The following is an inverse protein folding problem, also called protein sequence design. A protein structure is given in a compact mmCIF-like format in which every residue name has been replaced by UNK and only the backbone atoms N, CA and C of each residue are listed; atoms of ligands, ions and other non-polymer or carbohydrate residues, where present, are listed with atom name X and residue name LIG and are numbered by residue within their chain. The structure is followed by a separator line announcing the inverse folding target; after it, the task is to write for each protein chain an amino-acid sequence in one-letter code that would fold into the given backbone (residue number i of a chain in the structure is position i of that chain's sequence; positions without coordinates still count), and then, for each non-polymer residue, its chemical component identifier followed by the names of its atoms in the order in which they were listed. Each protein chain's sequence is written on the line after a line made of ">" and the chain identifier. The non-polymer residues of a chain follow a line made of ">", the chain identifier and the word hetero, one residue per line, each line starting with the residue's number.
data_IF_614021763236
#
_entry.id   IF_614021763236
#
_cell.length_a   1.000
_cell.length_b   1.000
_cell.length_c   1.000
_cell.angle_alpha   90.00
_cell.angle_beta   90.00
_cell.angle_gamma   90.00
#
_symmetry.space_group_name_H-M   'P 1'
#
loop_
_entity.id
_entity.type
_entity.pdbx_description
1 polymer ?
#
# COMPACT_ATOMS: atom_id res chain seq x y z
N UNK A 1 -14.29 10.60 12.06
CA UNK A 1 -14.59 9.22 10.82
C UNK A 1 -13.39 8.26 10.91
N UNK A 2 -13.58 7.13 10.63
CA UNK A 2 -12.87 6.01 10.53
C UNK A 2 -12.48 5.72 9.07
N UNK A 3 -11.22 5.58 9.12
CA UNK A 3 -10.45 4.89 7.92
C UNK A 3 -10.85 3.62 7.75
N UNK A 4 -11.73 2.74 6.91
CA UNK A 4 -11.46 1.45 6.72
C UNK A 4 -10.43 0.92 6.47
N UNK A 5 -9.66 1.12 5.33
CA UNK A 5 -8.22 0.90 4.66
C UNK A 5 -7.60 2.18 4.49
N UNK A 6 -6.37 2.21 5.15
CA UNK A 6 -5.06 3.35 4.76
C UNK A 6 -3.97 3.28 4.17
N UNK A 7 -3.30 3.66 2.88
CA UNK A 7 -2.09 3.10 2.11
C UNK A 7 -1.50 4.56 2.37
N UNK A 8 -0.45 4.42 3.07
CA UNK A 8 0.50 5.60 3.92
C UNK A 8 2.15 5.63 3.14
N UNK A 9 2.45 6.51 2.85
CA UNK A 9 3.57 6.53 1.69
C UNK A 9 4.11 7.62 1.63
N UNK A 10 4.75 7.99 1.00
CA UNK A 10 5.94 9.14 0.49
C UNK A 10 5.83 9.98 -0.71
N UNK A 11 4.47 10.98 -1.14
CA UNK A 11 4.23 11.02 -2.28
C UNK A 11 4.93 11.75 -2.59
N UNK A 12 6.26 12.37 -2.70
CA UNK A 12 7.45 12.97 -3.37
C UNK A 12 8.25 11.37 -4.05
N UNK A 13 8.16 10.34 -3.55
CA UNK A 13 8.60 9.29 -3.98
C UNK A 13 7.59 8.71 -4.79
N UNK A 14 8.14 8.67 -5.79
CA UNK A 14 7.08 7.94 -7.57
C UNK A 14 6.82 7.01 -7.41
N UNK A 15 7.70 5.64 -6.92
CA UNK A 15 7.42 4.80 -7.41
C UNK A 15 6.90 4.14 -6.13
N UNK A 16 6.48 4.80 -4.66
CA UNK A 16 5.60 4.60 -3.93
C UNK A 16 4.03 4.87 -3.87
N UNK A 17 4.11 6.27 -4.99
CA UNK A 17 3.13 6.79 -5.27
C UNK A 17 1.98 5.99 -6.22
N UNK A 18 3.11 5.22 -7.12
CA UNK A 18 2.42 4.25 -8.28
C UNK A 18 2.16 3.22 -7.75
N UNK A 19 2.67 2.62 -6.71
CA UNK A 19 2.34 1.20 -6.06
C UNK A 19 0.96 1.57 -5.50
N UNK A 20 0.89 2.99 -4.44
CA UNK A 20 -0.38 2.84 -3.62
C UNK A 20 -1.72 3.03 -4.47
N UNK A 21 -1.54 4.09 -5.76
CA UNK A 21 -2.36 4.63 -6.47
C UNK A 21 -3.06 3.28 -7.46
N UNK A 22 -2.63 2.02 -7.73
CA UNK A 22 -2.35 0.75 -8.46
C UNK A 22 -3.28 -0.21 -7.31
N UNK A 23 -2.69 0.17 -6.12
CA UNK A 23 -3.22 -0.96 -5.05
C UNK A 23 -4.39 -0.56 -4.76
N UNK A 24 -4.98 0.52 -4.45
CA UNK A 24 -5.70 1.26 -4.03
C UNK A 24 -7.33 0.91 -5.36
N UNK A 25 -6.92 1.29 -6.38
CA UNK A 25 -7.89 0.92 -7.62
C UNK A 25 -8.09 -0.91 -7.37
N UNK A 26 -6.89 -1.66 -7.14
CA UNK A 26 -7.40 -3.01 -6.83
C UNK A 26 -8.46 -2.91 -5.87
N UNK A 27 -7.44 -2.85 -5.12
CA UNK A 27 -9.18 -2.91 -3.75
C UNK A 27 -10.38 -2.17 -3.93
N UNK A 28 -10.53 -0.90 -4.61
CA UNK A 28 -11.72 -0.48 -4.49
C UNK A 28 -12.57 -1.40 -5.55
N UNK A 29 -11.24 -2.01 -6.41
CA UNK A 29 -12.69 -2.99 -7.71
C UNK A 29 -12.73 -4.37 -6.70
N UNK A 30 -12.26 -5.26 -5.90
CA UNK A 30 -12.46 -6.40 -4.91
C UNK A 30 -12.82 -6.26 -3.86
N UNK A 31 -13.38 -4.94 -3.63
CA UNK A 31 -13.93 -5.00 -1.89
C UNK A 31 -14.53 -4.06 -1.89
N UNK A 32 -15.82 -4.07 -1.17
CA UNK A 32 -16.62 -2.86 -0.89
C UNK A 32 -16.09 -1.56 0.49
N UNK A 33 -14.65 -1.89 0.95
CA UNK A 33 -14.19 -1.33 1.62
C UNK A 33 -13.53 0.17 1.33
N UNK A 34 -13.50 1.51 2.00
CA UNK A 34 -12.89 2.34 1.33
C UNK A 34 -11.72 2.80 1.75
N UNK A 35 -10.74 2.55 0.72
CA UNK A 35 -9.85 3.46 0.48
C UNK A 35 -9.35 3.85 0.38
N UNK A 36 -8.22 4.57 1.49
CA UNK A 36 -7.82 6.20 1.40
C UNK A 36 -5.87 6.36 1.56
N UNK A 37 -5.53 7.28 0.86
CA UNK A 37 -4.31 7.42 0.54
C UNK A 37 -3.95 8.65 1.48
N UNK A 38 -2.94 8.19 2.08
CA UNK A 38 -2.29 8.82 3.06
C UNK A 38 -3.91 9.45 4.65
N UNK A 39 -4.13 8.36 4.47
CA UNK A 39 -5.57 8.41 5.79
C UNK A 39 -5.34 7.61 6.55
N UNK A 40 -5.41 7.48 7.79
CA UNK A 40 -5.81 8.76 8.64
C UNK A 40 -4.43 9.40 8.92
N UNK A 41 -3.08 9.19 8.85
CA UNK A 41 -2.01 9.66 8.44
C UNK A 41 -0.86 9.50 7.73
N UNK A 42 0.03 9.84 7.45
CA UNK A 42 1.03 10.25 6.41
C UNK A 42 2.08 9.37 6.17
N UNK A 43 2.15 8.64 5.39
CA UNK A 43 3.47 7.79 5.55
C UNK A 43 4.71 8.41 5.51
N UNK A 44 4.94 9.54 5.71
CA UNK A 44 5.87 10.43 5.91
C UNK A 44 5.80 10.32 7.49
N UNK A 45 4.87 10.50 8.33
CA UNK A 45 5.01 10.44 9.61
C UNK A 45 5.68 9.15 10.41
N UNK A 46 5.97 8.22 9.67
CA UNK A 46 6.72 6.72 10.26
C UNK A 46 8.08 7.28 10.35
N UNK A 47 9.09 6.75 11.56
CA UNK A 47 10.19 7.32 11.79
C UNK A 47 10.99 5.97 11.17
N UNK A 48 10.86 4.90 11.18
CA UNK A 48 11.26 3.76 10.22
C UNK A 48 11.32 3.99 8.91
N UNK A 49 10.09 4.11 8.49
CA UNK A 49 9.83 3.83 6.57
C UNK A 49 10.80 5.27 6.36
N UNK A 50 11.03 6.45 7.20
CA UNK A 50 11.21 7.94 6.86
C UNK A 50 13.00 7.41 6.88
N UNK A 51 13.19 6.81 7.96
CA UNK A 51 14.94 6.80 7.97
C UNK A 51 15.46 5.97 6.83
N UNK A 52 14.21 4.96 6.42
CA UNK A 52 14.93 3.88 5.05
C UNK A 52 14.81 4.73 4.03
N UNK A 53 14.12 5.83 3.78
CA UNK A 53 13.89 6.20 2.66
C UNK A 53 15.29 7.31 2.80
N UNK A 54 15.65 7.40 3.93
CA UNK A 54 17.19 8.29 3.35
C UNK A 54 18.28 7.35 3.56
N UNK A 55 18.74 6.24 3.93
CA UNK A 55 19.25 5.37 3.23
C UNK A 55 19.42 4.67 2.12
N UNK A 56 18.35 4.77 1.28
CA UNK A 56 18.35 4.22 0.22
C UNK A 56 17.25 4.95 -1.16
N UNK A 57 17.81 4.83 -2.24
CA UNK A 57 17.29 5.84 -2.72
C UNK A 57 15.96 5.42 -3.68
N UNK A 58 15.43 6.34 -4.61
CA UNK A 58 13.84 5.78 -5.05
C UNK A 58 14.14 4.84 -5.83
N UNK A 59 14.71 3.75 -6.73
CA UNK A 59 14.81 2.80 -7.14
C UNK A 59 15.08 1.55 -6.05
N UNK A 60 15.41 1.84 -4.96
CA UNK A 60 15.76 0.94 -4.31
C UNK A 60 14.61 0.56 -3.13
N UNK A 61 14.28 1.55 -2.37
CA UNK A 61 13.44 0.72 -1.31
C UNK A 61 11.63 1.59 -1.67
N UNK A 62 10.98 0.85 -1.45
CA UNK A 62 9.63 1.52 -1.38
C UNK A 62 8.73 1.13 0.17
N UNK A 63 8.70 2.08 0.84
CA UNK A 63 7.97 1.84 1.95
C UNK A 63 6.31 2.15 2.02
N UNK A 64 5.67 1.34 2.29
CA UNK A 64 4.04 1.18 2.51
C UNK A 64 3.52 1.28 3.59
N UNK A 65 2.84 1.61 4.34
CA UNK A 65 2.22 1.04 5.77
C UNK A 65 0.56 1.01 5.17
N UNK A 66 0.62 -0.22 5.78
CA UNK A 66 -1.31 -0.83 5.39
C UNK A 66 -1.79 -0.02 7.10
N UNK A 67 -2.79 0.35 6.59
CA UNK A 67 -3.52 0.26 8.33
C UNK A 67 -4.94 -0.40 7.80
N UNK A 68 -5.22 -0.91 8.51
CA UNK A 68 -6.95 -1.44 8.52
C UNK A 68 -7.42 -0.86 10.23
N UNK A 69 -8.33 -0.86 9.88
CA UNK A 69 -9.33 -0.32 11.28
C UNK A 69 -9.98 -1.67 12.01
N UNK A 70 -10.02 -1.24 13.05
CA UNK A 70 -9.98 -2.66 14.46
C UNK A 70 -11.63 -3.55 14.17
N UNK A 71 -12.97 -2.66 13.56
CA UNK A 71 -13.60 -2.99 13.01
C UNK A 71 -13.73 -4.20 11.72
N UNK A 72 -12.64 -4.38 11.23
CA UNK A 72 -12.36 -5.02 10.07
C UNK A 72 -11.33 -6.21 10.02
N UNK A 73 -10.66 -6.16 11.31
CA UNK A 73 -9.29 -6.21 10.87
C UNK A 73 -9.47 -8.02 11.51
N UNK A 74 -10.13 -8.27 11.68
CA UNK A 74 -10.14 -9.82 11.83
C UNK A 74 -10.77 -10.68 11.00
N UNK A 75 -11.31 -9.81 9.65
CA UNK A 75 -11.76 -10.79 8.73
C UNK A 75 -11.22 -11.20 7.65
N UNK A 76 -11.51 -12.51 7.71
CA UNK A 76 -10.20 -13.65 7.28
C UNK A 76 -10.51 -13.42 5.72
N UNK A 77 -11.66 -12.81 4.94
CA UNK A 77 -11.70 -13.14 4.13
C UNK A 77 -10.53 -11.76 3.52
N UNK A 78 -10.92 -10.90 4.41
CA UNK A 78 -9.75 -9.41 3.97
C UNK A 78 -8.75 -10.09 3.51
N UNK A 79 -7.89 -10.52 4.25
CA UNK A 79 -6.66 -10.75 4.59
C UNK A 79 -6.29 -11.58 3.46
N UNK A 80 -7.48 -12.51 2.97
CA UNK A 80 -6.66 -13.30 2.19
C UNK A 80 -6.94 -12.09 0.69
N UNK A 81 -7.61 -11.41 0.64
CA UNK A 81 -8.46 -10.62 -0.55
C UNK A 81 -6.76 -9.68 -0.80
N UNK A 82 -6.05 -9.01 0.87
CA UNK A 82 -4.97 -8.60 0.40
C UNK A 82 -3.61 -9.27 -0.07
N UNK A 83 -3.68 -10.42 0.67
CA UNK A 83 -2.70 -11.09 0.08
C UNK A 83 -2.86 -11.48 -1.55
N UNK A 84 -4.12 -11.28 -2.32
CA UNK A 84 -4.71 -11.97 -3.80
C UNK A 84 -3.97 -10.26 -4.10
N UNK A 85 -3.56 -9.27 -3.49
CA UNK A 85 -3.37 -7.69 -4.19
C UNK A 85 -2.37 -7.90 -4.03
N UNK A 86 -1.50 -8.18 -3.62
CA UNK A 86 -0.28 -8.01 -3.27
C UNK A 86 0.66 -9.20 -4.36
N UNK A 87 -0.55 -10.05 -4.57
CA UNK A 87 0.68 -11.10 -5.80
C UNK A 87 0.09 -10.11 -7.30
N UNK A 88 -1.00 -9.61 -7.13
CA UNK A 88 -1.59 -8.96 -8.72
C UNK A 88 -0.65 -8.10 -8.74
N UNK A 89 0.00 -6.94 -7.82
CA UNK A 89 0.61 -5.90 -7.87
C UNK A 89 2.20 -6.43 -8.22
N UNK A 90 2.77 -7.40 -7.67
CA UNK A 90 3.99 -7.88 -7.63
C UNK A 90 4.01 -8.34 -8.99
N UNK A 91 2.85 -9.06 -9.92
CA UNK A 91 2.86 -10.13 -11.04
C UNK A 91 2.55 -8.32 -12.16
N UNK A 92 2.21 -7.79 -11.76
CA UNK A 92 2.19 -6.21 -12.87
C UNK A 92 4.20 -5.41 -12.83
N UNK A 93 4.46 -5.36 -11.77
CA UNK A 93 5.83 -4.98 -11.57
C UNK A 93 6.65 -6.09 -11.63
N UNK A 94 6.51 -6.86 -11.98
CA UNK A 94 7.97 -8.12 -12.16
C UNK A 94 8.37 -7.36 -13.45
N UNK A 95 9.76 -7.45 -13.79
CA UNK A 95 10.24 -7.64 -15.33
C UNK A 95 9.92 -8.48 -16.29
N UNK A 96 9.25 -8.50 -17.52
CA UNK A 96 8.82 -9.00 -18.04
C UNK A 96 10.00 -10.22 -18.00
N UNK A 97 9.49 -11.73 -17.54
CA UNK A 97 10.48 -12.65 -17.66
C UNK A 97 10.20 -13.39 -19.10
N UNK A 98 10.74 -12.75 -19.82
CA UNK A 98 10.89 -13.46 -21.08
C UNK A 98 11.76 -14.45 -21.37
N UNK A 99 10.47 -15.48 -21.30
CA UNK A 99 10.83 -17.28 -21.67
C UNK A 99 11.10 -17.33 -19.99
#
# INVERSE_FOLDING_TARGET
>A
RTVEIGLLYDPERIHEQNYCVHWQDWLNSHTSYQVLLNEPYKGTDDGFTTYLRGCFSVDQYVGIELEVSQGIIANQDLKLTVLDSLKSLSALNSPAISG
#
